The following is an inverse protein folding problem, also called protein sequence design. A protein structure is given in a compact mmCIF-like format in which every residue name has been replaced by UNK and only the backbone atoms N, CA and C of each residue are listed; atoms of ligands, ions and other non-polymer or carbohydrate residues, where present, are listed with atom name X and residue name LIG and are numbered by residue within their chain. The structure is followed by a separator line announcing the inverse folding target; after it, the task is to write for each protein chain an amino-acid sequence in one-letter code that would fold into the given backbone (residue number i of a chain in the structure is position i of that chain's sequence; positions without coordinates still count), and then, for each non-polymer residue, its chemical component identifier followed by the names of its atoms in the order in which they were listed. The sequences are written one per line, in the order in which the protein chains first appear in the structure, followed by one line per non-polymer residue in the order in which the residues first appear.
data_IF_203360972308
#
_entry.id   IF_203360972308
#
_cell.length_a   1.000
_cell.length_b   1.000
_cell.length_c   1.000
_cell.angle_alpha   90.00
_cell.angle_beta   90.00
_cell.angle_gamma   90.00
#
_symmetry.space_group_name_H-M   'P 1'
#
loop_
_entity.id
_entity.type
_entity.pdbx_description
1 polymer ?
#
# COMPACT_ATOMS: atom_id res chain seq x y z
N UNK A 1 -25.61 7.40 5.68
CA UNK A 1 -23.95 7.68 5.16
C UNK A 1 -24.24 7.44 3.46
N UNK A 2 -24.89 6.13 3.09
CA UNK A 2 -24.98 5.15 1.75
C UNK A 2 -25.40 6.68 0.81
N UNK A 3 -26.48 7.52 1.28
CA UNK A 3 -26.85 8.76 0.37
C UNK A 3 -25.78 9.76 0.19
N UNK A 4 -24.76 9.90 0.99
CA UNK A 4 -24.26 10.66 0.73
C UNK A 4 -22.63 10.51 -0.34
N UNK A 5 -22.44 11.61 -1.32
CA UNK A 5 -21.58 11.55 -1.91
C UNK A 5 -20.10 11.43 -1.56
N UNK A 6 -19.70 12.18 -0.33
CA UNK A 6 -18.67 11.83 0.36
C UNK A 6 -18.05 10.64 0.61
N UNK A 7 -19.11 9.81 1.11
CA UNK A 7 -18.85 8.35 1.52
C UNK A 7 -18.18 7.55 0.09
N UNK A 8 -18.99 7.58 -1.01
CA UNK A 8 -18.76 7.33 -2.19
C UNK A 8 -17.31 7.84 -3.00
N UNK A 9 -16.94 8.81 -2.66
CA UNK A 9 -15.55 9.38 -3.37
C UNK A 9 -14.55 8.62 -2.11
N UNK A 10 -14.78 8.74 -0.67
CA UNK A 10 -14.03 7.85 0.47
C UNK A 10 -13.92 6.26 -0.20
N UNK A 11 -15.30 6.03 -0.50
CA UNK A 11 -15.25 4.71 -0.54
C UNK A 11 -13.88 4.35 -2.23
N UNK A 12 -14.32 4.99 -2.97
CA UNK A 12 -13.58 5.22 -4.38
C UNK A 12 -11.73 4.89 -4.16
N UNK A 13 -11.79 6.20 -3.70
CA UNK A 13 -10.69 6.66 -3.33
C UNK A 13 -9.84 5.01 -2.46
N UNK A 14 -10.68 4.88 -1.52
CA UNK A 14 -9.77 3.65 -0.40
C UNK A 14 -9.95 2.41 -1.43
N UNK A 15 -10.82 2.01 -2.58
CA UNK A 15 -11.03 0.55 -3.63
C UNK A 15 -9.99 1.36 -4.31
N UNK A 16 -9.18 2.70 -4.71
CA UNK A 16 -8.28 2.23 -5.96
C UNK A 16 -6.88 1.92 -4.78
N UNK A 17 -6.41 2.96 -3.73
CA UNK A 17 -5.81 2.88 -2.71
C UNK A 17 -5.03 1.23 -2.65
N UNK A 18 -6.59 0.68 -2.12
CA UNK A 18 -6.07 -0.90 -1.53
C UNK A 18 -6.01 -1.75 -2.47
N UNK A 19 -6.44 -1.20 -3.92
CA UNK A 19 -5.92 -2.20 -5.47
C UNK A 19 -4.46 -1.97 -5.44
N UNK A 20 -3.72 -1.21 -5.74
CA UNK A 20 -2.44 -0.96 -5.78
C UNK A 20 -1.56 -1.60 -4.62
N UNK A 21 -1.80 -1.50 -3.51
CA UNK A 21 -1.33 -2.10 -2.57
C UNK A 21 -1.45 -3.92 -2.61
N UNK A 22 -2.76 -4.20 -2.41
CA UNK A 22 -2.88 -5.50 -3.19
C UNK A 22 -2.40 -6.29 -3.86
N UNK A 23 -2.08 -5.87 -5.41
CA UNK A 23 -1.94 -5.66 -5.80
C UNK A 23 -0.17 -6.24 -6.08
N UNK A 24 0.34 -5.11 -5.32
CA UNK A 24 2.14 -4.79 -5.47
C UNK A 24 2.24 -6.52 -4.21
N UNK A 25 1.43 -6.00 -2.77
CA UNK A 25 1.39 -7.44 -1.92
C UNK A 25 1.43 -8.60 -2.83
N UNK A 26 0.36 -8.92 -3.51
CA UNK A 26 0.40 -10.19 -4.28
C UNK A 26 1.89 -10.45 -5.13
N UNK A 27 2.32 -9.86 -5.81
CA UNK A 27 3.40 -9.23 -6.96
C UNK A 27 4.83 -9.31 -6.73
N UNK A 28 4.76 -9.08 -5.14
CA UNK A 28 6.11 -9.06 -4.74
C UNK A 28 7.03 -10.36 -4.74
N UNK A 29 7.15 -11.41 -4.30
CA UNK A 29 7.66 -12.57 -4.69
C UNK A 29 7.77 -12.97 -6.28
N UNK A 30 6.79 -12.54 -7.40
CA UNK A 30 6.88 -12.89 -8.55
C UNK A 30 8.19 -11.99 -8.99
N UNK A 31 7.83 -10.36 -8.28
CA UNK A 31 8.56 -9.33 -8.82
C UNK A 31 10.42 -9.86 -8.53
N UNK A 32 10.42 -10.26 -7.44
CA UNK A 32 11.75 -10.33 -6.92
C UNK A 32 12.35 -11.55 -7.80
N UNK A 33 11.80 -13.11 -8.16
CA UNK A 33 12.08 -13.41 -8.75
C UNK A 33 12.47 -13.11 -10.51
N UNK A 34 11.72 -12.56 -10.80
CA UNK A 34 12.05 -12.00 -12.46
C UNK A 34 12.78 -11.25 -12.39
N UNK A 35 13.36 -10.08 -11.32
CA UNK A 35 14.56 -9.63 -11.09
C UNK A 35 15.60 -10.49 -10.72
N UNK A 36 15.60 -11.60 -10.71
CA UNK A 36 16.66 -12.62 -10.37
C UNK A 36 17.46 -11.85 -9.26
N UNK A 37 16.55 -11.52 -8.05
CA UNK A 37 17.01 -11.23 -6.45
C UNK A 37 16.88 -11.69 -5.26
N UNK A 38 15.77 -13.07 -5.70
CA UNK A 38 15.04 -13.07 -4.81
C UNK A 38 15.89 -13.74 -3.73
N UNK A 39 16.74 -14.73 -4.05
CA UNK A 39 17.49 -15.43 -3.45
C UNK A 39 19.31 -14.90 -2.98
N UNK A 40 19.16 -13.80 -3.52
CA UNK A 40 20.65 -12.46 -3.39
C UNK A 40 20.25 -12.46 -2.07
N UNK A 41 21.75 -12.55 -1.07
CA UNK A 41 22.22 -12.67 0.05
C UNK A 41 21.86 -10.85 0.47
N UNK A 42 21.10 -10.35 1.12
CA UNK A 42 21.42 -9.17 1.54
C UNK A 42 21.44 -8.76 3.15
N UNK A 43 22.68 -8.24 3.58
CA UNK A 43 22.90 -7.74 4.81
C UNK A 43 22.08 -6.18 5.06
N UNK A 44 21.98 -5.89 6.12
CA UNK A 44 21.35 -5.16 6.89
C UNK A 44 21.30 -4.97 8.23
N UNK A 45 21.72 -3.95 9.13
CA UNK A 45 22.09 -3.86 10.65
C UNK A 45 22.12 -4.94 10.86
N UNK A 46 23.69 -5.73 10.75
CA UNK A 46 23.93 -6.97 11.22
C UNK A 46 23.30 -8.50 11.07
N UNK A 47 22.06 -8.72 10.19
CA UNK A 47 21.44 -9.09 10.12
C UNK A 47 21.45 -9.68 8.26
N UNK A 48 21.86 -11.11 7.72
CA UNK A 48 21.93 -10.90 6.58
C UNK A 48 20.87 -12.53 6.39
N UNK A 49 20.24 -12.24 4.96
CA UNK A 49 18.88 -13.26 4.77
C UNK A 49 18.66 -13.09 3.50
N UNK A 50 18.36 -13.76 2.73
CA UNK A 50 17.88 -13.46 1.37
C UNK A 50 16.89 -12.43 0.62
N UNK A 51 17.05 -11.42 -0.36
CA UNK A 51 16.87 -10.17 -0.38
C UNK A 51 14.66 -10.61 -0.32
N UNK A 52 14.60 -11.24 -0.62
CA UNK A 52 12.72 -11.75 -0.81
C UNK A 52 12.58 -12.01 0.69
N UNK A 53 13.03 -13.37 1.77
CA UNK A 53 13.01 -13.35 2.91
C UNK A 53 12.81 -11.92 3.51
N UNK A 54 14.07 -11.00 3.60
CA UNK A 54 14.22 -9.57 4.21
C UNK A 54 13.36 -8.57 4.07
N UNK A 55 12.75 -8.43 2.43
CA UNK A 55 11.51 -7.54 2.04
C UNK A 55 10.43 -8.03 3.12
N UNK A 56 10.38 -9.07 3.09
CA UNK A 56 8.56 -9.51 3.22
C UNK A 56 8.89 -9.11 4.69
N UNK A 57 9.67 -9.63 5.65
CA UNK A 57 10.03 -9.39 6.67
C UNK A 57 9.51 -8.13 7.35
N UNK A 58 10.79 -7.63 6.67
CA UNK A 58 10.23 -5.69 6.96
C UNK A 58 9.31 -5.12 6.71
N UNK A 59 8.22 -5.67 5.46
CA UNK A 59 7.29 -5.02 4.94
C UNK A 59 5.90 -5.28 6.37
N UNK A 60 6.39 -6.49 7.15
CA UNK A 60 5.07 -6.83 7.82
C UNK A 60 5.08 -5.97 9.14
N UNK A 61 6.44 -5.90 9.63
CA UNK A 61 7.04 -4.74 10.61
C UNK A 61 6.61 -3.45 10.61
N UNK A 62 6.97 -3.03 8.92
CA UNK A 62 6.55 -1.54 8.52
C UNK A 62 5.02 -1.32 8.36
N UNK A 63 4.46 -2.37 8.11
CA UNK A 63 3.01 -2.22 7.82
C UNK A 63 2.21 -1.94 9.01
N UNK A 64 3.02 -2.73 10.03
CA UNK A 64 2.24 -3.02 11.22
C UNK A 64 2.63 -1.37 12.80
N UNK A 65 3.74 -1.00 11.79
CA UNK A 65 4.35 0.26 11.99
C UNK A 65 3.44 1.73 11.81
N UNK A 66 3.56 1.54 10.44
CA UNK A 66 2.73 2.40 9.75
C UNK A 66 1.46 2.78 10.72
N UNK A 67 0.30 2.29 11.04
CA UNK A 67 -0.97 2.30 11.15
C UNK A 67 -0.75 3.68 12.66
N UNK A 68 -0.27 3.31 13.67
CA UNK A 68 0.09 4.14 14.70
C UNK A 68 0.48 5.44 14.89
N UNK A 69 1.83 5.33 13.42
CA UNK A 69 2.36 6.41 12.97
C UNK A 69 1.88 7.34 12.50
N UNK A 70 1.34 7.04 11.43
CA UNK A 70 0.38 7.74 10.59
C UNK A 70 -1.12 8.21 10.87
N UNK A 71 -1.26 7.37 11.85
CA UNK A 71 -2.31 8.10 13.04
C UNK A 71 -1.99 8.79 13.79
N UNK A 72 -1.16 9.00 14.98
CA UNK A 72 -0.12 10.28 15.41
C UNK A 72 -0.03 11.22 14.12
N UNK A 73 0.54 11.37 13.42
CA UNK A 73 0.76 12.20 12.39
C UNK A 73 -0.56 12.88 11.96
N UNK A 74 -1.24 12.23 11.39
CA UNK A 74 -2.96 12.55 10.75
C UNK A 74 -3.36 13.68 12.18
N UNK A 75 -2.93 13.46 13.34
CA UNK A 75 -3.21 13.95 14.09
C UNK A 75 -3.10 15.40 14.71
N UNK A 76 -1.94 15.66 14.78
CA UNK A 76 -0.96 16.72 14.47
C UNK A 76 -0.80 17.78 12.97
N UNK A 77 -1.09 17.19 11.81
CA UNK A 77 -0.95 17.85 10.61
C UNK A 77 -2.27 17.87 10.02
N UNK A 78 -3.44 16.95 10.29
CA UNK A 78 -4.36 16.51 9.69
C UNK A 78 -4.61 15.86 8.81
N UNK A 79 -5.72 14.54 8.63
CA UNK A 79 -6.18 13.74 7.82
C UNK A 79 -5.69 13.95 6.45
N UNK A 80 -6.36 14.69 5.47
CA UNK A 80 -6.04 15.15 4.02
C UNK A 80 -4.28 15.49 3.88
N UNK A 81 -4.17 16.22 4.72
CA UNK A 81 -2.37 16.41 4.31
C UNK A 81 -1.53 14.88 4.49
N UNK A 82 -1.91 14.32 5.87
CA UNK A 82 -1.12 13.29 5.83
C UNK A 82 -1.78 11.60 4.92
N UNK A 83 -3.00 11.82 4.35
CA UNK A 83 -3.21 10.61 2.93
C UNK A 83 -2.42 11.36 1.55
N UNK A 84 -2.30 12.75 1.48
CA UNK A 84 -1.57 13.35 0.52
C UNK A 84 0.00 13.23 0.71
N UNK A 85 0.47 13.25 1.93
CA UNK A 85 1.83 12.71 1.92
C UNK A 85 2.19 11.10 1.95
N UNK A 86 1.32 10.28 2.20
CA UNK A 86 1.31 8.85 1.93
C UNK A 86 1.54 8.68 0.58
N UNK A 87 0.40 8.96 0.10
CA UNK A 87 0.08 8.59 -1.27
C UNK A 87 1.46 8.93 -2.28
N UNK A 88 1.97 9.90 -2.14
CA UNK A 88 3.29 10.34 -2.78
C UNK A 88 3.77 9.47 -2.42
N UNK A 89 4.35 9.66 -1.10
CA UNK A 89 5.82 8.48 -0.83
C UNK A 89 5.40 6.96 -1.56
N UNK A 90 3.79 6.55 -1.48
CA UNK A 90 3.30 5.30 -1.71
C UNK A 90 3.97 5.04 -3.38
N UNK A 91 3.45 5.79 -4.21
CA UNK A 91 3.78 6.39 -5.89
C UNK A 91 5.00 6.13 -6.34
N UNK A 92 6.26 7.26 -5.18
CA UNK A 92 7.00 7.33 -5.62
C UNK A 92 8.35 6.30 -4.89
N UNK A 93 7.94 5.50 -4.12
CA UNK A 93 8.19 3.97 -3.74
C UNK A 93 8.13 2.99 -5.00
N UNK A 94 6.88 3.03 -5.34
CA UNK A 94 6.80 2.06 -6.65
C UNK A 94 7.15 2.38 -8.00
N UNK A 95 7.46 3.76 -8.18
CA UNK A 95 8.33 4.18 -9.50
C UNK A 95 9.85 4.12 -8.76
N UNK A 96 10.17 3.88 -7.79
CA UNK A 96 11.64 3.61 -7.30
C UNK A 96 11.90 2.03 -7.47
N UNK A 97 10.99 1.10 -7.34
CA UNK A 97 11.55 -0.07 -7.46
C UNK A 97 10.90 -0.58 -8.85
N UNK A 98 9.99 0.16 -9.79
CA UNK A 98 9.90 -0.16 -11.30
C UNK A 98 11.38 0.09 -12.13
N UNK A 99 12.44 1.29 -10.90
CA UNK A 99 13.69 2.39 -11.81
C UNK A 99 15.02 1.24 -11.34
N UNK A 100 14.67 0.87 -10.23
CA UNK A 100 16.06 0.34 -9.60
C UNK A 100 15.60 -0.72 -8.75
N UNK A 101 14.71 -1.43 -8.49
CA UNK A 101 14.19 -2.85 -8.07
C UNK A 101 15.52 -3.87 -8.70
N UNK A 102 15.71 -3.88 -9.18
CA UNK A 102 16.55 -5.10 -9.33
C UNK A 102 17.92 -4.91 -9.15
N UNK A 103 18.43 -3.80 -7.74
CA UNK A 103 19.20 -4.01 -6.59
C UNK A 103 18.53 -4.27 -5.31
N UNK A 104 19.17 -5.51 -4.98
CA UNK A 104 18.37 -6.24 -4.36
C UNK A 104 18.20 -5.02 -2.40
N UNK A 105 19.16 -4.23 -2.43
CA UNK A 105 19.25 -3.19 -1.51
C UNK A 105 18.09 -2.39 -1.34
N UNK A 106 18.27 -2.14 -2.74
CA UNK A 106 16.63 -0.99 -3.01
C UNK A 106 15.00 -1.51 -2.85
N UNK A 107 15.57 -2.73 -3.36
CA UNK A 107 14.17 -3.35 -3.48
C UNK A 107 13.40 -3.61 -1.85
N UNK A 108 14.46 -3.98 -1.18
CA UNK A 108 14.47 -4.35 -0.14
C UNK A 108 13.58 -3.28 0.95
N UNK A 109 14.44 -1.87 0.76
CA UNK A 109 14.07 -0.79 1.70
C UNK A 109 12.91 0.20 0.88
N UNK A 110 12.58 -0.09 -0.60
CA UNK A 110 11.71 0.67 -1.07
C UNK A 110 10.26 -0.18 -0.63
N UNK A 111 9.97 -1.44 -0.73
CA UNK A 111 9.24 -2.60 -0.44
C UNK A 111 8.70 -1.99 1.24
N UNK A 112 9.76 -2.11 2.60
CA UNK A 112 9.13 -1.94 3.44
C UNK A 112 8.76 -0.37 3.68
N UNK A 113 9.32 0.49 3.17
CA UNK A 113 8.72 2.08 3.03
C UNK A 113 7.48 2.28 2.43
N UNK A 114 7.30 1.61 1.45
CA UNK A 114 6.15 1.11 0.23
C UNK A 114 4.76 0.50 1.44
N UNK A 115 5.00 -0.61 2.36
CA UNK A 115 4.32 -0.76 2.86
C UNK A 115 4.08 -0.78 4.66
N UNK A 116 4.80 0.28 4.80
CA UNK A 116 4.78 1.12 6.23
C UNK A 116 4.12 2.18 5.74
N UNK A 117 3.82 2.53 4.65
CA UNK A 117 3.32 3.84 4.64
C UNK A 117 1.49 3.09 3.41
N UNK A 118 1.46 2.31 3.07
CA UNK A 118 0.36 1.56 2.95
C UNK A 118 -0.35 1.48 3.47
N UNK A 119 0.24 1.11 5.25
CA UNK A 119 -0.77 0.70 6.68
C UNK A 119 -1.48 1.67 6.87
N UNK A 120 -1.56 2.92 6.40
CA UNK A 120 -1.76 4.19 6.76
C UNK A 120 -3.31 4.52 6.15
N UNK A 121 -3.81 3.37 5.61
CA UNK A 121 -5.53 3.78 4.76
C UNK A 121 -6.17 2.67 5.86
N UNK A 122 -5.49 1.63 6.37
CA UNK A 122 -6.74 1.59 7.58
C UNK A 122 -6.43 2.04 9.07
N UNK A 123 -6.12 3.03 9.22
CA UNK A 123 -6.37 3.98 10.37
C UNK A 123 -6.99 5.43 9.86
N UNK A 124 -6.30 5.82 8.74
CA UNK A 124 -7.17 7.28 8.44
C UNK A 124 -8.29 7.22 7.43
N UNK A 125 -8.73 6.65 6.86
CA UNK A 125 -10.08 5.96 6.35
C UNK A 125 -10.87 5.93 7.66
N UNK A 126 -11.25 5.07 8.35
CA UNK A 126 -11.83 4.85 9.62
C UNK A 126 -11.86 6.18 10.20
N UNK A 127 -11.12 7.16 10.69
CA UNK A 127 -10.91 7.78 11.33
C UNK A 127 -11.41 9.19 10.54
N UNK A 128 -10.96 9.45 9.77
CA UNK A 128 -12.08 10.76 8.37
C UNK A 128 -13.23 10.15 8.01
N UNK A 129 -13.83 9.09 8.30
CA UNK A 129 -15.54 8.47 8.40
C UNK A 129 -15.98 8.90 9.51
N UNK A 130 -15.27 9.15 11.01
CA UNK A 130 -15.46 9.32 12.24
C UNK A 130 -15.38 10.83 11.89
N UNK A 131 -14.91 11.87 11.60
CA UNK A 131 -14.64 12.75 11.57
C UNK A 131 -15.74 13.78 10.81
N UNK A 132 -16.13 12.81 9.35
CA UNK A 132 -17.19 12.94 8.85
C UNK A 132 -18.56 13.06 8.85
N UNK A 133 -18.38 11.72 9.62
CA UNK A 133 -20.09 10.81 9.98
C UNK A 133 -20.41 11.00 11.33
N UNK A 134 -19.53 11.52 11.95
CA UNK A 134 -19.53 11.52 13.63
C UNK A 134 -19.63 9.68 13.70
N UNK A 135 -19.40 10.22 15.57
CA UNK A 135 -19.25 8.58 16.17
C UNK A 135 -20.32 7.75 16.20
N UNK A 136 -21.26 8.50 15.98
CA UNK A 136 -22.66 7.59 16.78
C UNK A 136 -22.76 6.02 15.90
N UNK A 137 -22.67 6.06 14.60
CA UNK A 137 -22.46 5.25 13.87
C UNK A 137 -21.54 4.52 13.44
N UNK A 138 -19.70 5.03 14.23
CA UNK A 138 -18.93 4.55 13.66
C UNK A 138 -18.40 3.44 13.07
N UNK A 139 -18.90 2.39 14.23
CA UNK A 139 -18.67 0.65 13.50
C UNK A 139 -18.95 0.42 12.37
N UNK A 140 -20.80 0.76 12.34
CA UNK A 140 -21.25 0.25 10.90
C UNK A 140 -20.72 1.22 9.79
N UNK A 141 -20.77 2.27 9.81
CA UNK A 141 -20.04 3.25 8.88
C UNK A 141 -18.70 2.72 7.52
N UNK A 142 -17.48 1.98 9.29
CA UNK A 142 -16.23 1.85 8.60
C UNK A 142 -16.34 0.44 7.90
N UNK A 143 -17.47 -0.17 8.97
CA UNK A 143 -17.94 -2.07 8.29
C UNK A 143 -18.29 -1.51 7.05
N UNK A 144 -18.97 -0.66 6.40
CA UNK A 144 -19.33 -0.46 5.02
C UNK A 144 -18.61 0.12 4.62
N UNK A 145 -17.38 1.01 4.74
CA UNK A 145 -16.30 1.50 4.27
C UNK A 145 -14.90 0.65 4.07
N UNK A 146 -15.06 -0.45 5.07
CA UNK A 146 -13.76 -2.11 4.96
C UNK A 146 -14.73 -2.53 3.50
N UNK A 147 -15.50 -2.73 3.09
CA UNK A 147 -15.92 -3.35 1.90
C UNK A 147 -15.37 -3.12 1.18
N UNK A 148 -14.96 -1.61 0.76
CA UNK A 148 -13.83 -1.54 -0.45
C UNK A 148 -12.48 -2.26 -0.81
N UNK A 149 -11.97 -3.35 0.48
CA UNK A 149 -10.98 -3.74 0.20
C UNK A 149 -11.38 -4.61 -0.18
N UNK A 150 -12.88 -5.77 0.30
CA UNK A 150 -13.30 -6.83 -0.98
C UNK A 150 -13.42 -6.32 -2.30
N UNK A 151 -13.97 -5.29 -2.00
CA UNK A 151 -13.43 -4.61 -4.16
C UNK A 151 -12.41 -4.76 -4.54
N UNK A 152 -11.42 -3.81 -4.17
CA UNK A 152 -10.05 -3.88 -4.17
C UNK A 152 -9.50 -5.10 -4.68
N UNK A 153 -9.86 -6.50 -4.24
CA UNK A 153 -8.82 -7.54 -4.04
C UNK A 153 -9.78 -8.58 -5.20
N UNK A 154 -10.60 -7.81 -5.57
CA UNK A 154 -11.57 -8.21 -7.26
C UNK A 154 -10.48 -7.81 -8.21
N UNK A 155 -9.83 -6.83 -8.19
CA UNK A 155 -8.65 -6.50 -8.77
C UNK A 155 -7.39 -7.09 -9.25
N UNK A 156 -7.40 -8.08 -7.92
CA UNK A 156 -5.50 -8.36 -7.95
C UNK A 156 -5.11 -9.56 -8.47
N UNK A 157 -6.20 -10.30 -9.30
CA UNK A 157 -5.59 -11.10 -10.95
C UNK A 157 -5.24 -10.24 -11.87
N UNK A 158 -5.76 -8.96 -12.28
CA UNK A 158 -5.66 -8.24 -13.65
C UNK A 158 -4.13 -7.76 -13.03
N UNK A 159 -3.39 -7.87 -12.05
CA UNK A 159 -2.08 -7.48 -12.31
C UNK A 159 -0.84 -8.52 -12.64
N UNK A 160 -1.50 -9.24 -12.15
CA UNK A 160 -0.60 -11.17 -13.31
C UNK A 160 -1.21 -10.86 -14.72
N UNK A 161 -2.55 -10.58 -15.08
CA UNK A 161 -2.79 -10.51 -16.25
C UNK A 161 -1.70 -9.26 -17.35
N UNK A 162 -2.04 -8.34 -16.36
CA UNK A 162 -1.06 -7.16 -16.82
C UNK A 162 0.37 -7.06 -17.16
N UNK A 163 1.07 -8.07 -16.19
CA UNK A 163 2.44 -8.51 -15.69
C UNK A 163 2.60 -9.27 -16.87
N UNK A 164 1.95 -10.39 -17.65
CA UNK A 164 2.61 -11.67 -18.66
C UNK A 164 2.27 -10.78 -19.61
N UNK A 165 1.14 -9.89 -19.80
CA UNK A 165 1.22 -8.80 -21.60
C UNK A 165 1.60 -7.65 -21.37
N UNK A 166 2.42 -7.27 -21.13
CA UNK A 166 2.98 -5.31 -20.90
C UNK A 166 4.34 -5.70 -19.73
N UNK A 167 4.62 -6.72 -19.12
CA UNK A 167 5.72 -6.53 -18.14
C UNK A 167 5.37 -5.76 -16.98
N UNK A 168 6.51 -6.00 -15.72
CA UNK A 168 5.69 -5.52 -14.52
C UNK A 168 6.03 -4.01 -14.82
N UNK A 169 6.75 -3.67 -15.62
CA UNK A 169 6.50 -1.45 -15.82
C UNK A 169 5.40 -1.20 -15.97
N UNK A 170 4.09 -2.31 -16.15
CA UNK A 170 2.73 -1.29 -16.72
C UNK A 170 1.86 -1.70 -15.72
N UNK A 171 2.53 -2.94 -14.74
CA UNK A 171 1.66 -2.90 -13.30
C UNK A 171 2.03 -2.22 -12.31
N UNK A 172 3.34 -1.33 -12.04
CA UNK A 172 3.84 -0.48 -11.60
C UNK A 172 2.86 0.86 -11.86
N UNK A 173 3.04 1.05 -12.97
CA UNK A 173 2.13 2.21 -13.75
C UNK A 173 0.55 2.46 -13.41
N UNK A 174 0.00 1.34 -13.38
CA UNK A 174 -1.26 1.35 -12.53
C UNK A 174 -1.33 1.16 -11.21
N UNK A 175 -0.30 0.72 -10.87
CA UNK A 175 -0.65 1.15 -8.97
C UNK A 175 -0.23 2.14 -8.11
N UNK A 176 0.76 3.06 -9.03
CA UNK A 176 1.17 4.33 -9.46
C UNK A 176 -0.19 5.00 -9.72
N UNK A 177 -1.26 5.39 -10.35
CA UNK A 177 -2.29 6.24 -11.26
C UNK A 177 -3.53 5.53 -9.70
N UNK A 178 -3.08 4.30 -9.03
CA UNK A 178 -4.12 4.14 -8.50
C UNK A 178 -4.08 4.78 -6.72
N UNK A 179 -2.67 4.90 -6.28
CA UNK A 179 -2.34 6.07 -5.36
C UNK A 179 -2.76 7.10 -5.32
#
# INVERSE_FOLDING_TARGET
VLRSPIFWVMYLVFVMVAAGGLMTAAQIAPIAHDFKIADTPVSLAGFQMAALTFAISLDRIFDGFGRPFFGWVSDTIGREHTMFIAFGTAAAMLLTISAYGHNPIVFVLATAVYFGVFGEIYSLFPATSGDTFGVKYATTNNGMLYTAKGTASLLVPLASLAAASYGWQAVFVIAVALN
#
